data_IF_013409545971
#
_entry.id   IF_013409545971
#
_cell.length_a   1.000
_cell.length_b   1.000
_cell.length_c   1.000
_cell.angle_alpha   90.00
_cell.angle_beta   90.00
_cell.angle_gamma   90.00
#
_symmetry.space_group_name_H-M   'P 1'
#
loop_
_entity.id
_entity.type
_entity.pdbx_description
1 polymer ?
#
# COMPACT_ATOMS: atom_id res chain seq x y z
N UNK A 1 -2.65 -40.29 3.02
CA UNK A 1 -1.87 -40.02 4.02
C UNK A 1 -1.36 -38.53 3.84
N UNK A 2 -0.89 -37.93 2.65
CA UNK A 2 -0.32 -36.27 2.25
C UNK A 2 -1.08 -35.20 2.85
N UNK A 3 -2.28 -35.34 3.02
CA UNK A 3 -3.72 -34.37 3.33
C UNK A 3 -3.25 -34.46 4.90
N UNK A 4 -3.07 -35.29 5.72
CA UNK A 4 -3.30 -35.29 7.35
C UNK A 4 -2.30 -34.52 7.40
N UNK A 5 -0.59 -35.06 6.23
CA UNK A 5 0.26 -34.30 7.31
C UNK A 5 0.51 -32.72 6.92
N UNK A 6 -0.20 -32.20 5.82
CA UNK A 6 -0.39 -30.94 5.62
C UNK A 6 -1.50 -30.40 6.64
N UNK A 7 -2.38 -30.46 7.14
CA UNK A 7 -3.45 -30.24 8.40
C UNK A 7 -2.05 -30.31 9.68
N UNK A 8 -1.59 -31.19 9.62
CA UNK A 8 -1.03 -31.28 10.80
C UNK A 8 -0.08 -30.47 10.90
N UNK A 9 1.48 -30.04 9.80
CA UNK A 9 2.11 -28.88 9.82
C UNK A 9 1.28 -27.72 9.79
N UNK A 10 0.47 -27.44 9.40
CA UNK A 10 -0.78 -26.18 9.50
C UNK A 10 -0.84 -25.83 11.28
N UNK A 11 -1.20 -27.16 11.77
CA UNK A 11 -1.33 -26.40 13.17
C UNK A 11 -0.35 -25.88 14.03
N UNK A 12 0.81 -27.07 13.32
CA UNK A 12 2.27 -26.45 14.38
C UNK A 12 2.76 -25.58 13.99
N UNK A 13 2.81 -24.89 12.30
CA UNK A 13 2.59 -23.81 12.00
C UNK A 13 1.95 -22.36 12.60
N UNK A 14 0.87 -22.61 12.87
CA UNK A 14 0.22 -21.35 13.39
C UNK A 14 0.73 -21.46 14.59
N UNK A 15 1.37 -22.36 15.66
CA UNK A 15 1.15 -22.70 16.71
C UNK A 15 2.74 -21.84 17.20
N UNK A 16 3.64 -22.34 16.25
CA UNK A 16 4.95 -21.45 16.41
C UNK A 16 4.87 -20.24 16.28
N UNK A 17 3.89 -19.47 15.02
CA UNK A 17 3.62 -17.91 14.78
C UNK A 17 3.08 -17.53 15.94
N UNK A 18 2.32 -18.22 16.80
CA UNK A 18 1.80 -17.69 17.62
C UNK A 18 2.74 -17.57 19.05
N UNK A 19 3.88 -18.33 19.27
CA UNK A 19 5.04 -17.88 20.04
C UNK A 19 5.77 -17.25 19.72
N UNK A 20 6.64 -17.27 18.35
CA UNK A 20 7.10 -16.04 17.61
C UNK A 20 6.25 -14.40 17.59
N UNK A 21 5.22 -14.83 17.52
CA UNK A 21 4.42 -13.31 17.23
C UNK A 21 4.44 -12.74 18.41
N UNK A 22 4.21 -13.72 19.44
CA UNK A 22 3.75 -13.12 20.99
C UNK A 22 5.41 -12.05 21.22
N UNK A 23 6.48 -12.79 21.34
CA UNK A 23 7.84 -12.59 21.26
C UNK A 23 8.03 -11.24 20.52
N UNK A 24 7.74 -11.63 19.19
CA UNK A 24 8.24 -10.44 18.49
C UNK A 24 7.31 -9.00 18.85
N UNK A 25 6.45 -9.09 18.68
CA UNK A 25 4.98 -8.11 19.49
C UNK A 25 5.70 -7.84 20.50
N UNK A 26 5.99 -7.94 21.29
CA UNK A 26 6.86 -7.63 22.44
C UNK A 26 8.18 -6.81 22.29
N UNK A 27 9.04 -7.24 21.65
CA UNK A 27 10.00 -6.38 21.13
C UNK A 27 10.05 -5.45 20.44
N UNK A 28 9.10 -5.46 19.03
CA UNK A 28 8.92 -4.37 18.58
C UNK A 28 7.80 -3.14 19.29
N UNK A 29 6.84 -3.69 20.26
CA UNK A 29 6.40 -2.65 21.03
C UNK A 29 7.26 -1.85 21.70
N UNK A 30 8.46 -2.62 22.45
CA UNK A 30 9.62 -1.97 23.10
C UNK A 30 10.33 -0.93 22.46
N UNK A 31 10.59 -1.54 21.33
CA UNK A 31 11.47 -1.11 20.41
C UNK A 31 10.79 0.77 20.02
N UNK A 32 9.61 0.68 19.91
CA UNK A 32 8.81 1.68 19.37
C UNK A 32 8.40 2.74 20.36
N UNK A 33 8.53 2.29 21.83
CA UNK A 33 8.05 3.01 23.01
C UNK A 33 9.20 3.73 22.99
N UNK A 34 10.33 3.63 22.57
CA UNK A 34 11.59 4.46 22.96
C UNK A 34 11.52 5.92 22.54
N UNK A 35 12.18 6.76 23.37
CA UNK A 35 11.69 8.53 23.30
C UNK A 35 12.02 8.50 21.35
N UNK A 36 10.87 9.33 20.93
CA UNK A 36 10.87 9.80 19.68
C UNK A 36 12.01 10.46 19.13
N UNK A 37 12.74 11.24 20.09
CA UNK A 37 13.80 11.99 19.74
C UNK A 37 15.13 10.96 19.28
N UNK A 38 15.14 9.99 19.68
CA UNK A 38 16.40 8.95 19.23
C UNK A 38 15.64 8.15 18.40
N UNK A 39 14.37 7.59 17.95
CA UNK A 39 14.26 7.38 17.21
C UNK A 39 13.84 7.48 15.62
N UNK A 40 13.66 8.85 15.58
CA UNK A 40 12.88 10.13 14.59
C UNK A 40 14.57 9.67 13.50
N UNK A 41 16.20 10.10 14.19
CA UNK A 41 17.27 10.18 13.57
C UNK A 41 17.60 8.83 13.14
N UNK A 42 17.79 7.88 13.64
CA UNK A 42 17.90 6.66 13.43
C UNK A 42 16.88 6.29 11.93
N UNK A 43 15.76 6.52 12.24
CA UNK A 43 14.89 5.93 11.00
C UNK A 43 14.93 6.82 9.69
N UNK A 44 15.82 7.97 9.98
CA UNK A 44 15.47 9.07 8.94
C UNK A 44 17.37 8.62 8.08
N UNK A 45 18.14 7.97 8.79
CA UNK A 45 19.58 7.55 8.54
C UNK A 45 19.85 6.32 7.94
N UNK A 46 18.70 5.46 8.14
CA UNK A 46 18.77 4.25 7.61
C UNK A 46 17.62 4.09 6.89
N UNK A 47 16.82 5.12 6.52
CA UNK A 47 16.19 5.32 5.37
C UNK A 47 16.96 5.99 4.06
N UNK A 48 17.96 7.37 4.76
CA UNK A 48 18.85 7.53 3.93
C UNK A 48 19.52 6.38 3.19
N UNK A 49 20.40 5.43 3.90
CA UNK A 49 21.14 4.66 3.56
C UNK A 49 20.90 3.50 2.66
N UNK A 50 19.35 2.73 2.86
CA UNK A 50 18.76 2.22 2.15
C UNK A 50 18.30 2.24 0.91
N UNK A 51 18.11 3.72 0.63
CA UNK A 51 17.96 4.35 -1.02
C UNK A 51 19.00 4.42 -1.68
N UNK A 52 20.09 4.80 -0.69
CA UNK A 52 21.33 4.81 -1.36
C UNK A 52 21.67 3.76 -2.13
N UNK A 53 21.73 2.45 -1.05
CA UNK A 53 22.38 0.92 -0.97
C UNK A 53 21.63 0.19 -2.86
N UNK A 54 20.38 0.99 -2.88
CA UNK A 54 19.60 0.34 -3.69
C UNK A 54 19.56 0.36 -5.33
N UNK A 55 20.32 1.66 -5.64
CA UNK A 55 20.20 1.68 -7.08
C UNK A 55 22.28 2.45 -7.39
N UNK A 56 22.90 2.71 -5.57
CA UNK A 56 23.92 3.11 -5.63
C UNK A 56 23.27 4.42 -6.37
N UNK A 57 22.58 5.19 -6.36
CA UNK A 57 22.62 6.65 -7.13
C UNK A 57 21.96 7.43 -6.40
N UNK A 58 22.50 8.65 -6.60
CA UNK A 58 22.00 10.16 -5.57
C UNK A 58 20.60 10.59 -6.15
N UNK A 59 20.21 9.96 -7.48
CA UNK A 59 18.53 10.80 -7.93
C UNK A 59 17.73 9.85 -6.86
N UNK A 60 17.74 9.07 -6.85
CA UNK A 60 16.74 7.70 -5.98
C UNK A 60 16.70 8.79 -4.45
N UNK A 61 17.86 8.54 -3.68
CA UNK A 61 18.16 9.36 -2.60
C UNK A 61 17.09 10.89 -2.74
N UNK A 62 17.50 12.02 -3.48
CA UNK A 62 16.63 13.21 -4.11
C UNK A 62 15.03 13.07 -4.11
N UNK A 63 14.43 11.63 -4.78
CA UNK A 63 13.48 11.20 -4.73
C UNK A 63 12.34 11.02 -3.55
N UNK A 64 13.47 10.03 -2.67
CA UNK A 64 13.41 9.88 -1.35
C UNK A 64 12.81 10.85 -0.40
N UNK A 65 13.54 12.07 -0.54
CA UNK A 65 13.41 13.30 0.32
C UNK A 65 12.44 13.66 0.06
N UNK A 66 12.50 14.32 -1.61
CA UNK A 66 11.01 14.54 -2.11
C UNK A 66 9.49 14.04 -1.79
N UNK A 67 9.89 12.95 -1.73
CA UNK A 67 8.73 11.85 -1.38
C UNK A 67 8.15 12.33 0.40
N UNK A 68 9.12 12.37 0.57
CA UNK A 68 9.43 12.37 2.63
C UNK A 68 8.90 13.57 2.68
N UNK A 69 9.25 14.73 2.15
CA UNK A 69 8.81 16.28 1.70
C UNK A 69 7.35 16.63 1.67
N UNK A 70 7.10 15.71 1.00
CA UNK A 70 5.52 15.85 0.42
C UNK A 70 4.27 14.40 1.45
N UNK A 71 4.98 13.73 2.20
CA UNK A 71 4.41 13.13 3.50
C UNK A 71 4.22 14.41 4.07
N UNK A 72 5.12 14.91 4.50
CA UNK A 72 4.94 15.74 5.94
C UNK A 72 3.97 16.94 5.50
N UNK A 73 4.03 17.68 4.13
CA UNK A 73 2.81 18.72 3.79
C UNK A 73 1.46 17.75 4.00
N UNK A 74 1.13 16.57 3.68
CA UNK A 74 0.21 15.71 3.29
C UNK A 74 -0.37 15.82 4.77
N UNK A 75 0.88 15.52 5.83
CA UNK A 75 0.03 15.54 7.55
C UNK A 75 -0.06 16.88 8.08
N UNK A 76 0.58 17.75 7.11
CA UNK A 76 -0.59 19.33 7.45
C UNK A 76 -1.71 19.43 7.06
N UNK A 77 -2.29 18.97 6.25
CA UNK A 77 -3.56 19.30 5.52
C UNK A 77 -4.35 17.91 6.00
N UNK A 78 -3.74 17.29 6.85
CA UNK A 78 -4.73 16.31 7.83
C UNK A 78 -5.55 14.95 6.62
N UNK A 79 -4.85 15.19 5.43
CA UNK A 79 -4.72 13.96 4.43
C UNK A 79 -3.99 12.64 5.28
N UNK A 80 -4.88 11.75 4.77
CA UNK A 80 -4.31 10.04 5.48
C UNK A 80 -3.82 9.41 4.64
N UNK A 81 -2.04 9.90 4.97
CA UNK A 81 -1.00 9.33 4.22
C UNK A 81 -0.95 7.52 3.63
N UNK A 82 -2.00 6.99 4.39
CA UNK A 82 -1.63 5.59 4.35
C UNK A 82 -3.23 4.90 2.67
N UNK A 83 -3.70 6.29 2.85
CA UNK A 83 -4.79 6.17 1.93
C UNK A 83 -4.00 6.42 0.16
N UNK A 84 -2.72 7.26 0.58
CA UNK A 84 -1.89 7.85 -0.18
C UNK A 84 -0.71 6.33 -1.17
N UNK A 85 -0.71 5.48 0.03
CA UNK A 85 0.34 4.34 -0.01
C UNK A 85 -0.81 3.47 -0.59
N UNK A 86 -1.66 2.95 -0.16
CA UNK A 86 -2.66 2.19 -0.73
C UNK A 86 -2.83 2.30 -2.48
N UNK A 87 -2.97 3.79 -2.82
CA UNK A 87 -3.53 3.71 -4.41
C UNK A 87 -2.39 3.92 -4.55
N UNK A 88 -1.28 4.56 -4.45
CA UNK A 88 0.58 4.27 -5.25
C UNK A 88 0.40 2.90 -5.31
N UNK A 89 0.48 1.48 -4.77
CA UNK A 89 0.39 -0.17 -4.54
C UNK A 89 -0.39 -0.30 -5.63
N UNK A 90 -1.94 0.09 -5.48
CA UNK A 90 -3.27 0.03 -6.20
C UNK A 90 -3.01 -0.29 -7.89
N UNK A 91 -2.49 1.67 -8.19
CA UNK A 91 -2.08 1.97 -9.55
C UNK A 91 -1.25 1.14 -10.14
N UNK A 92 -0.86 0.57 -10.30
CA UNK A 92 0.06 -0.74 -11.26
C UNK A 92 -1.22 -1.95 -11.55
N UNK A 93 -1.58 -2.18 -10.55
CA UNK A 93 -2.55 -3.74 -10.50
C UNK A 93 -3.74 -2.64 -11.67
N UNK A 94 -4.30 -1.31 -11.65
CA UNK A 94 -4.93 -1.18 -12.25
C UNK A 94 -4.50 -1.09 -13.24
N UNK A 95 -3.63 -0.56 -13.84
CA UNK A 95 -3.21 -0.22 -15.07
C UNK A 95 -3.30 -1.43 -15.75
N UNK A 96 -2.42 -2.48 -15.29
CA UNK A 96 -2.25 -4.03 -15.49
C UNK A 96 -3.65 -4.36 -16.23
N UNK A 97 -4.44 -4.43 -15.45
CA UNK A 97 -6.21 -4.85 -15.90
C UNK A 97 -6.80 -3.87 -17.09
N UNK A 98 -6.10 -2.66 -16.61
CA UNK A 98 -6.67 -2.20 -17.94
C UNK A 98 -6.06 -2.05 -18.95
N UNK A 99 -4.87 -2.35 -19.26
CA UNK A 99 -3.96 -3.64 -20.43
C UNK A 99 -4.87 -4.63 -20.55
N UNK A 100 -4.81 -5.32 -20.04
CA UNK A 100 -5.93 -6.66 -20.26
C UNK A 100 -7.24 -6.15 -21.22
N UNK A 101 -7.80 -5.51 -20.10
CA UNK A 101 -8.91 -5.19 -20.63
C UNK A 101 -9.09 -4.85 -22.23
N UNK A 102 -8.41 -3.78 -23.00
CA UNK A 102 -7.75 -3.43 -23.72
C UNK A 102 -7.59 -4.28 -24.90
N UNK A 103 -5.94 -4.88 -24.91
CA UNK A 103 -5.78 -6.52 -25.53
C UNK A 103 -7.55 -7.27 -25.61
N UNK A 104 -7.57 -7.65 -24.73
CA UNK A 104 -8.98 -8.49 -24.62
C UNK A 104 -10.28 -7.92 -25.73
N UNK A 105 -10.15 -7.02 -25.82
CA UNK A 105 -11.21 -6.19 -26.65
C UNK A 105 -11.20 -5.70 -28.21
N UNK A 106 -9.85 -6.60 -28.91
CA UNK A 106 -9.81 -6.56 -29.99
C UNK A 106 -9.19 -4.91 -31.12
N UNK A 107 -8.99 -4.08 -29.62
CA UNK A 107 -8.55 -2.37 -29.96
C UNK A 107 -9.69 -2.02 -30.45
N UNK A 108 -11.25 -2.35 -30.31
CA UNK A 108 -12.34 -1.35 -29.73
C UNK A 108 -12.65 -0.62 -29.05
N UNK A 109 -12.40 0.56 -28.66
CA UNK A 109 -13.11 1.29 -27.54
C UNK A 109 -14.37 1.23 -26.64
N UNK A 110 -15.29 0.79 -27.90
CA UNK A 110 -16.82 0.65 -27.52
C UNK A 110 -16.92 -0.74 -26.71
N UNK A 111 -15.85 -1.35 -26.89
CA UNK A 111 -16.59 -2.72 -26.39
C UNK A 111 -16.81 -2.88 -24.79
N UNK A 112 -16.38 -1.59 -24.04
CA UNK A 112 -16.77 -1.20 -22.83
C UNK A 112 -18.16 -0.57 -22.29
N UNK A 113 -18.90 -0.42 -23.57
CA UNK A 113 -20.19 0.10 -23.28
C UNK A 113 -21.44 -0.87 -23.99
N UNK A 114 -20.81 -1.90 -24.32
CA UNK A 114 -21.11 -3.25 -25.08
C UNK A 114 -21.91 -4.11 -23.83
N UNK A 115 -20.71 -3.91 -22.89
CA UNK A 115 -20.93 -5.17 -21.77
C UNK A 115 -21.43 -4.07 -20.71
N UNK A 116 -23.04 -4.90 -19.81
CA UNK A 116 -23.84 -4.02 -19.35
C UNK A 116 -23.59 -3.72 -17.94
N UNK A 117 -22.52 -4.76 -17.69
CA UNK A 117 -21.85 -5.03 -16.17
C UNK A 117 -20.99 -3.84 -15.96
N UNK A 118 -19.80 -3.61 -16.78
CA UNK A 118 -19.20 -2.84 -17.14
C UNK A 118 -19.59 -1.33 -16.70
N UNK A 119 -20.64 -0.89 -17.31
CA UNK A 119 -21.09 0.14 -17.43
C UNK A 119 -21.91 0.59 -15.65
N UNK A 120 -22.60 -0.19 -15.37
CA UNK A 120 -23.05 -0.41 -13.89
C UNK A 120 -21.62 -0.67 -13.07
N UNK A 121 -20.26 -1.55 -12.64
CA UNK A 121 -19.58 -1.07 -12.62
C UNK A 121 -18.87 0.37 -12.13
N UNK A 122 -18.91 0.86 -13.07
CA UNK A 122 -18.21 2.50 -13.76
C UNK A 122 -18.95 3.30 -12.89
N UNK A 123 -20.45 3.36 -12.97
CA UNK A 123 -21.36 4.18 -12.19
C UNK A 123 -21.15 4.29 -10.66
N UNK A 124 -21.02 2.85 -9.91
CA UNK A 124 -21.25 2.48 -8.83
C UNK A 124 -19.42 3.26 -8.44
N UNK A 125 -18.34 3.02 -9.29
CA UNK A 125 -17.20 3.10 -8.75
C UNK A 125 -17.10 5.29 -9.10
N UNK A 126 -17.75 5.60 -9.42
CA UNK A 126 -17.83 7.12 -10.05
C UNK A 126 -18.58 7.82 -8.93
N UNK A 127 -19.46 7.11 -8.00
CA UNK A 127 -20.76 7.50 -7.21
C UNK A 127 -20.32 7.20 -5.68
N UNK A 128 -19.19 5.90 -5.92
CA UNK A 128 -18.49 6.10 -4.47
C UNK A 128 -17.19 6.75 -4.56
N UNK A 129 -16.57 7.48 -5.43
CA UNK A 129 -15.52 8.41 -5.58
C UNK A 129 -16.08 9.98 -5.32
N UNK A 130 -17.17 10.00 -5.88
CA UNK A 130 -18.02 11.48 -5.65
C UNK A 130 -18.24 11.55 -3.93
N UNK A 131 -18.77 10.44 -3.84
CA UNK A 131 -19.11 10.49 -2.25
C UNK A 131 -18.25 10.59 -1.62
N UNK A 132 -16.99 10.05 -1.17
CA UNK A 132 -15.50 9.49 -0.39
C UNK A 132 -15.04 10.90 -0.50
N UNK A 133 -14.74 11.80 -2.21
CA UNK A 133 -14.55 13.54 -2.32
C UNK A 133 -15.00 14.22 -1.48
N UNK A 134 -16.60 14.43 -1.53
CA UNK A 134 -17.18 14.82 -0.61
C UNK A 134 -17.09 15.21 0.46
N UNK A 135 -17.26 13.98 0.68
CA UNK A 135 -16.73 13.17 2.42
C UNK A 135 -15.77 13.83 3.04
N UNK A 136 -14.66 13.42 2.25
CA UNK A 136 -13.44 14.50 2.39
C UNK A 136 -13.42 15.90 2.53
N UNK A 137 -13.84 16.64 1.61
CA UNK A 137 -14.07 18.05 1.78
C UNK A 137 -14.75 18.56 2.55
N UNK A 138 -15.85 17.81 2.82
CA UNK A 138 -16.50 18.43 3.71
C UNK A 138 -16.14 18.24 5.40
N UNK A 139 -15.53 17.22 5.56
CA UNK A 139 -14.60 17.02 7.01
C UNK A 139 -13.20 18.05 7.42
N UNK A 140 -12.66 18.71 6.23
CA UNK A 140 -11.51 19.29 6.12
C UNK A 140 -12.37 20.77 6.76
#
# INVERSE_FOLDING_TARGET
>A
QFIYSIYGSLIIANLFLLGVGRIGLKTFCKLVQTPAVILYPIIIFTCLMGSYLAQYSIFDVGLMLFFAFLAYFMRKFKFSHICFIIGFILAPIWETALQQLIISSEQNPYMIFTRPVAIVLLLITLYVIVRTAIATVKKT
#
